data_IF_929865583457
#
_entry.id   IF_929865583457
#
_cell.length_a   1.000
_cell.length_b   1.000
_cell.length_c   1.000
_cell.angle_alpha   90.00
_cell.angle_beta   90.00
_cell.angle_gamma   90.00
#
_symmetry.space_group_name_H-M   'P 1'
#
loop_
_entity.id
_entity.type
_entity.pdbx_description
1 polymer ?
#
# COMPACT_ATOMS: atom_id res chain seq x y z
N UNK A 1 76.66 0.83 -37.19
CA UNK A 1 75.96 1.29 -36.01
C UNK A 1 74.74 1.82 -36.55
N UNK A 2 73.89 1.11 -37.02
CA UNK A 2 72.49 1.64 -37.38
C UNK A 2 70.95 0.72 -37.52
N UNK A 3 71.57 -1.22 -36.48
CA UNK A 3 70.89 -1.80 -36.31
C UNK A 3 70.27 -1.87 -34.99
N UNK A 4 70.88 -1.08 -33.67
CA UNK A 4 70.40 -0.96 -32.72
C UNK A 4 69.38 -0.01 -32.02
N UNK A 5 68.76 1.15 -32.79
CA UNK A 5 67.96 2.09 -32.13
C UNK A 5 66.57 1.52 -33.14
N UNK A 6 66.46 0.70 -33.85
CA UNK A 6 65.05 0.11 -34.79
C UNK A 6 64.08 -0.59 -33.47
N UNK A 7 65.16 -1.56 -32.64
CA UNK A 7 64.40 -2.35 -31.92
C UNK A 7 63.60 -2.02 -30.62
N UNK A 8 63.83 -0.47 -29.92
CA UNK A 8 63.81 -0.11 -28.47
C UNK A 8 62.42 0.60 -28.87
N UNK A 9 61.90 1.21 -30.26
CA UNK A 9 60.64 1.43 -30.51
C UNK A 9 59.69 0.38 -30.68
N UNK A 10 59.61 -0.79 -31.15
CA UNK A 10 58.89 -1.67 -31.56
C UNK A 10 58.37 -2.19 -29.63
N UNK A 11 59.01 -2.61 -29.05
CA UNK A 11 58.79 -2.97 -27.91
C UNK A 11 58.31 -1.94 -26.61
N UNK A 12 57.98 -0.89 -26.64
CA UNK A 12 57.31 0.18 -25.92
C UNK A 12 56.40 0.41 -26.56
N UNK A 13 55.73 0.38 -27.70
CA UNK A 13 54.16 0.51 -28.03
C UNK A 13 53.78 -0.67 -28.18
N UNK A 14 53.89 -1.54 -28.10
CA UNK A 14 53.22 -3.27 -27.93
C UNK A 14 52.96 -3.53 -26.50
N UNK A 15 53.46 -2.86 -25.55
CA UNK A 15 53.42 -3.03 -24.10
C UNK A 15 52.04 -1.76 -23.52
N UNK A 16 52.08 -0.60 -24.29
CA UNK A 16 51.12 0.71 -23.76
C UNK A 16 50.13 0.16 -24.81
N UNK A 17 49.49 -0.72 -26.13
CA UNK A 17 48.56 -0.58 -26.23
C UNK A 17 47.82 -1.89 -25.97
N UNK A 18 48.36 -2.99 -25.11
CA UNK A 18 48.13 -4.32 -24.72
C UNK A 18 47.22 -4.01 -22.96
N UNK A 19 47.76 -2.88 -22.55
CA UNK A 19 46.99 -2.46 -21.49
C UNK A 19 46.06 -1.65 -21.50
N UNK A 20 46.03 -0.72 -22.74
CA UNK A 20 44.90 0.40 -22.77
C UNK A 20 43.62 -0.45 -23.09
N UNK A 21 43.97 -1.79 -23.93
CA UNK A 21 42.71 -2.48 -24.79
C UNK A 21 42.00 -3.24 -23.52
N UNK A 22 42.66 -3.94 -22.46
CA UNK A 22 42.11 -4.58 -21.05
C UNK A 22 41.76 -4.11 -20.25
N UNK A 23 41.70 -2.54 -19.96
CA UNK A 23 40.97 -1.76 -19.08
C UNK A 23 39.65 -1.21 -19.43
N UNK A 24 39.53 -1.20 -20.88
CA UNK A 24 38.42 -0.96 -21.32
C UNK A 24 37.23 -2.01 -21.65
N UNK A 25 37.80 -3.10 -21.10
CA UNK A 25 36.97 -4.59 -21.58
C UNK A 25 35.92 -4.97 -20.25
N UNK A 26 36.15 -4.21 -19.22
CA UNK A 26 35.99 -5.01 -17.59
C UNK A 26 34.77 -3.89 -16.83
N UNK A 27 34.13 -2.98 -17.62
CA UNK A 27 33.16 -2.24 -16.66
C UNK A 27 31.90 -1.97 -17.44
N UNK A 28 31.38 -2.67 -18.30
CA UNK A 28 30.08 -2.88 -18.32
C UNK A 28 29.23 -4.22 -17.59
N UNK A 29 29.43 -3.97 -16.66
CA UNK A 29 28.08 -4.63 -15.53
C UNK A 29 27.14 -4.06 -16.43
N UNK A 30 26.20 -4.95 -17.10
CA UNK A 30 24.89 -4.26 -16.83
C UNK A 30 24.00 -4.31 -15.47
N UNK A 31 24.37 -3.49 -14.78
CA UNK A 31 23.09 -3.22 -13.46
C UNK A 31 22.20 -3.24 -14.39
N UNK A 32 21.80 -4.66 -14.28
CA UNK A 32 19.72 -4.47 -14.28
C UNK A 32 19.44 -4.51 -13.29
N UNK A 33 19.05 -3.06 -13.16
CA UNK A 33 18.08 -2.32 -12.56
C UNK A 33 17.07 -3.42 -12.41
N UNK A 34 17.34 -4.28 -11.05
CA UNK A 34 16.12 -4.69 -10.66
C UNK A 34 15.06 -3.82 -10.14
N UNK A 35 14.56 -3.18 -11.41
CA UNK A 35 12.92 -2.68 -10.73
C UNK A 35 12.30 -3.57 -10.91
N UNK A 36 12.73 -3.49 -8.95
CA UNK A 36 11.49 -4.09 -7.96
C UNK A 36 10.33 -3.30 -8.86
N UNK A 37 9.25 -4.20 -9.72
CA UNK A 37 8.17 -4.35 -9.78
C UNK A 37 7.23 -3.93 -7.98
N UNK A 38 6.97 -2.92 -7.59
CA UNK A 38 6.18 -2.95 -6.54
C UNK A 38 5.08 -3.77 -6.46
N UNK A 39 5.54 -5.33 -6.48
CA UNK A 39 4.33 -6.02 -6.52
C UNK A 39 3.41 -5.73 -5.56
N UNK A 40 2.29 -5.51 -6.81
CA UNK A 40 1.21 -4.69 -6.29
C UNK A 40 0.44 -5.94 -4.80
N UNK A 41 0.60 -6.22 -3.67
CA UNK A 41 0.36 -6.78 -2.60
C UNK A 41 -1.22 -7.18 -3.08
N UNK A 42 -1.79 -8.50 -3.41
CA UNK A 42 -3.49 -9.11 -3.72
C UNK A 42 -3.74 -7.94 -2.83
N UNK A 43 -4.77 -7.36 -2.69
CA UNK A 43 -5.73 -6.45 -1.53
C UNK A 43 -7.09 -7.59 -1.79
N UNK A 44 -7.28 -7.80 -0.72
CA UNK A 44 -8.94 -8.72 -0.55
C UNK A 44 -10.25 -7.44 -0.82
N UNK A 45 -11.11 -7.95 -0.92
CA UNK A 45 -12.68 -7.44 -1.17
C UNK A 45 -13.63 -8.25 -0.48
N UNK A 46 -14.51 -7.54 -0.23
CA UNK A 46 -15.96 -8.58 0.10
C UNK A 46 -16.52 -8.81 -1.01
N UNK A 47 -16.22 -8.63 -2.28
CA UNK A 47 -17.00 -9.67 -3.02
C UNK A 47 -16.30 -10.98 -3.50
N UNK A 48 -15.02 -11.61 -3.33
CA UNK A 48 -14.17 -12.13 -3.90
C UNK A 48 -13.74 -13.05 -2.48
N UNK A 49 -13.74 -12.35 -1.36
CA UNK A 49 -12.82 -12.89 0.07
C UNK A 49 -14.06 -12.77 1.20
N UNK A 50 -15.03 -12.25 1.08
CA UNK A 50 -15.93 -11.97 2.20
C UNK A 50 -16.21 -13.40 3.19
N UNK A 51 -16.29 -14.04 2.85
CA UNK A 51 -15.90 -15.41 3.69
C UNK A 51 -15.17 -15.42 4.59
N UNK A 52 -13.83 -14.86 4.30
CA UNK A 52 -12.48 -14.37 5.19
C UNK A 52 -13.01 -12.99 6.56
N UNK A 53 -14.02 -12.36 6.36
CA UNK A 53 -14.63 -11.34 7.03
C UNK A 53 -14.63 -12.08 8.31
N UNK A 54 -14.29 -11.30 10.29
CA UNK A 54 -14.45 -11.24 11.00
C UNK A 54 -15.72 -10.72 11.20
N UNK A 55 -16.34 -9.73 10.71
CA UNK A 55 -17.64 -9.11 11.06
C UNK A 55 -18.38 -8.74 9.43
N UNK A 56 -19.24 -8.18 9.66
CA UNK A 56 -20.04 -7.91 8.11
C UNK A 56 -19.15 -6.92 7.75
N UNK A 57 -19.14 -6.87 6.29
CA UNK A 57 -18.62 -5.40 5.03
C UNK A 57 -19.27 -4.19 6.14
N UNK A 58 -18.34 -3.20 6.12
CA UNK A 58 -18.74 -1.73 6.61
C UNK A 58 -17.83 -0.73 5.63
N UNK A 59 -18.75 -0.16 4.46
CA UNK A 59 -17.92 0.28 3.67
C UNK A 59 -17.29 1.46 3.77
N UNK A 60 -17.50 2.68 5.28
CA UNK A 60 -16.62 3.21 5.43
C UNK A 60 -15.68 2.92 6.21
N UNK A 61 -15.23 1.78 6.77
CA UNK A 61 -14.42 1.26 7.58
C UNK A 61 -13.17 0.52 7.15
N UNK A 62 -11.83 0.95 7.65
CA UNK A 62 -10.55 0.38 6.66
C UNK A 62 -10.23 -0.94 7.00
N UNK A 63 -10.02 -1.15 5.67
CA UNK A 63 -9.56 -2.40 5.63
C UNK A 63 -8.18 -3.18 6.18
N UNK A 64 -7.93 -4.14 6.92
CA UNK A 64 -6.65 -4.87 7.83
C UNK A 64 -7.09 -6.49 7.01
N UNK A 65 -5.96 -7.00 6.60
CA UNK A 65 -5.65 -8.33 6.45
C UNK A 65 -4.63 -9.04 7.42
N UNK A 66 -5.46 -9.94 8.11
CA UNK A 66 -4.92 -10.29 9.49
C UNK A 66 -4.22 -11.91 9.35
N UNK A 67 -2.57 -12.37 9.38
CA UNK A 67 -2.74 -13.66 9.00
C UNK A 67 -2.70 -14.18 10.18
N UNK A 68 -3.07 -15.79 10.56
CA UNK A 68 -2.76 -16.51 12.05
C UNK A 68 -2.57 -18.36 11.42
N UNK A 69 -1.64 -18.13 12.10
CA UNK A 69 -1.06 -20.15 12.46
C UNK A 69 -2.09 -20.86 13.75
N UNK A 70 -2.69 -21.42 13.23
CA UNK A 70 -3.60 -22.21 14.28
C UNK A 70 -2.53 -22.43 15.46
N UNK A 71 -1.39 -23.01 15.71
CA UNK A 71 -0.89 -23.70 16.19
C UNK A 71 0.07 -22.33 17.09
N UNK A 72 0.38 -21.16 16.59
CA UNK A 72 0.93 -19.88 16.93
C UNK A 72 0.15 -19.47 18.17
N UNK A 73 1.37 -20.05 19.34
CA UNK A 73 0.55 -19.17 20.52
C UNK A 73 0.06 -17.90 20.68
N UNK A 74 0.88 -17.08 19.99
CA UNK A 74 0.10 -15.58 19.85
C UNK A 74 -0.50 -15.70 18.91
N UNK A 75 -0.91 -16.28 17.77
CA UNK A 75 -2.26 -16.06 17.24
C UNK A 75 -3.50 -16.58 17.71
N UNK A 76 -3.27 -17.89 18.93
CA UNK A 76 -4.43 -18.38 19.93
C UNK A 76 -4.76 -16.56 20.74
N UNK A 77 -3.83 -16.20 21.52
CA UNK A 77 -3.29 -15.06 21.99
C UNK A 77 -4.69 -13.95 21.74
N UNK A 78 -4.13 -13.55 20.14
CA UNK A 78 -4.81 -12.81 19.41
C UNK A 78 -6.42 -13.12 18.97
N UNK A 79 -6.43 -14.31 18.59
CA UNK A 79 -8.31 -14.42 18.66
C UNK A 79 -8.92 -14.83 19.81
N UNK A 80 -8.49 -14.66 21.21
CA UNK A 80 -9.37 -14.11 22.89
C UNK A 80 -9.48 -13.08 22.67
N UNK A 81 -8.89 -12.00 21.74
CA UNK A 81 -9.01 -10.63 21.66
C UNK A 81 -9.57 -9.77 20.71
N UNK A 82 -10.51 -10.28 19.60
CA UNK A 82 -10.61 -9.62 18.55
C UNK A 82 -12.02 -8.41 18.64
N UNK A 83 -12.19 -7.92 19.35
CA UNK A 83 -12.44 -6.41 20.63
C UNK A 83 -11.54 -5.52 19.78
N UNK A 84 -10.08 -5.81 19.86
CA UNK A 84 -8.84 -4.61 19.89
C UNK A 84 -9.08 -4.49 17.93
N UNK A 85 -10.04 -5.09 17.17
CA UNK A 85 -9.96 -5.09 15.91
C UNK A 85 -11.30 -4.51 15.38
N UNK A 86 -11.98 -3.65 16.17
CA UNK A 86 -13.54 -3.21 15.97
C UNK A 86 -13.25 -1.86 15.10
N UNK A 87 -14.13 -1.94 14.58
CA UNK A 87 -14.06 -0.58 13.63
C UNK A 87 -13.14 -0.65 12.55
N UNK A 88 -12.44 -2.13 11.74
CA UNK A 88 -11.93 -2.37 10.57
C UNK A 88 -12.71 -3.41 9.90
N UNK A 89 -12.58 -3.42 8.67
CA UNK A 89 -12.88 -4.30 8.08
C UNK A 89 -12.18 -5.36 7.88
N UNK A 90 -11.62 -6.76 8.68
CA UNK A 90 -10.89 -7.50 8.94
C UNK A 90 -11.09 -8.84 7.84
N UNK A 91 -10.15 -8.53 7.17
CA UNK A 91 -9.95 -10.30 6.30
C UNK A 91 -8.82 -11.12 7.31
N UNK A 92 -9.50 -12.19 7.80
CA UNK A 92 -8.42 -12.95 8.36
C UNK A 92 -8.06 -14.24 7.49
N UNK A 93 -6.82 -14.47 7.12
CA UNK A 93 -6.78 -15.74 6.53
C UNK A 93 -5.52 -17.10 7.50
N UNK A 94 -5.90 -17.92 7.31
CA UNK A 94 -4.75 -19.02 7.94
C UNK A 94 -3.79 -19.31 7.08
N UNK A 95 -2.39 -19.24 7.92
CA UNK A 95 -1.01 -19.54 6.90
C UNK A 95 -0.07 -20.24 8.36
N UNK A 96 0.04 -21.58 7.87
CA UNK A 96 0.67 -22.68 8.17
C UNK A 96 1.87 -22.25 8.25
N UNK A 97 2.59 -21.43 9.20
CA UNK A 97 4.11 -21.47 8.91
C UNK A 97 4.65 -21.88 10.14
N UNK A 98 4.18 -22.86 10.65
CA UNK A 98 5.16 -23.46 11.70
C UNK A 98 4.99 -25.02 11.19
N UNK A 99 4.61 -25.45 10.20
CA UNK A 99 4.87 -26.57 9.43
C UNK A 99 3.74 -27.32 9.56
N UNK A 100 4.24 -28.73 9.61
CA UNK A 100 3.39 -29.71 8.69
C UNK A 100 1.61 -30.29 9.64
N UNK A 101 2.17 -30.09 10.65
CA UNK A 101 0.98 -29.69 12.15
C UNK A 101 -0.20 -28.30 11.64
N UNK A 102 0.67 -27.78 11.60
CA UNK A 102 -0.37 -26.26 11.19
C UNK A 102 -1.05 -26.31 9.72
N UNK A 103 -0.57 -26.78 8.60
CA UNK A 103 -0.88 -27.64 7.71
C UNK A 103 -2.12 -28.48 7.85
N UNK A 104 -2.07 -29.49 8.19
CA UNK A 104 -2.84 -30.49 8.71
C UNK A 104 -4.39 -29.41 8.94
N UNK A 105 -4.12 -29.12 10.62
CA UNK A 105 -5.15 -27.99 10.78
C UNK A 105 -5.88 -27.10 9.80
N UNK A 106 -4.79 -26.44 9.06
CA UNK A 106 -5.65 -25.17 8.08
C UNK A 106 -6.80 -26.12 7.06
N UNK A 107 -6.30 -27.63 6.72
CA UNK A 107 -6.53 -28.36 6.14
C UNK A 107 -8.07 -28.77 6.60
N UNK A 108 -8.46 -29.35 7.77
CA UNK A 108 -9.12 -29.43 8.36
C UNK A 108 -10.12 -28.40 8.92
N UNK A 109 -9.64 -26.90 8.75
CA UNK A 109 -10.54 -25.79 8.89
C UNK A 109 -11.07 -25.28 7.81
N UNK A 110 -10.54 -25.76 6.77
CA UNK A 110 -11.34 -25.38 5.02
C UNK A 110 -12.58 -26.58 4.64
N UNK A 111 -12.06 -27.92 6.12
CA UNK A 111 -13.26 -28.59 5.94
C UNK A 111 -14.62 -27.70 6.25
N UNK A 112 -14.58 -27.02 6.76
CA UNK A 112 -15.81 -25.93 7.16
C UNK A 112 -16.49 -25.13 6.46
N UNK A 113 -17.87 -25.11 6.36
CA UNK A 113 -18.54 -23.30 5.38
C UNK A 113 -18.18 -22.32 5.63
N UNK A 114 -17.82 -22.25 7.11
CA UNK A 114 -16.74 -21.08 7.05
C UNK A 114 -16.11 -21.09 7.98
N UNK A 115 -14.69 -20.97 7.28
CA UNK A 115 -13.24 -20.80 8.04
C UNK A 115 -12.41 -19.78 9.44
N UNK A 116 -13.53 -18.52 9.33
CA UNK A 116 -13.25 -18.00 10.39
C UNK A 116 -14.56 -17.40 10.79
N UNK A 117 -15.57 -18.93 11.45
CA UNK A 117 -16.62 -18.99 12.43
C UNK A 117 -15.87 -18.76 14.01
N UNK A 118 -16.99 -18.51 14.88
CA UNK A 118 -16.58 -19.31 16.41
C UNK A 118 -16.29 -20.56 16.62
N UNK A 119 -17.05 -21.14 16.04
CA UNK A 119 -16.70 -22.51 16.42
C UNK A 119 -15.72 -23.25 15.84
N UNK A 120 -15.15 -22.64 15.17
CA UNK A 120 -13.67 -22.80 14.15
C UNK A 120 -12.59 -22.44 15.39
N UNK A 121 -13.01 -20.91 15.38
CA UNK A 121 -12.28 -20.08 16.46
C UNK A 121 -11.80 -20.69 17.87
N UNK A 122 -13.09 -21.51 18.38
CA UNK A 122 -12.61 -22.12 20.04
C UNK A 122 -11.92 -23.62 20.07
N UNK A 123 -12.26 -23.74 18.78
CA UNK A 123 -11.80 -25.59 18.35
C UNK A 123 -9.93 -25.12 18.02
N UNK A 124 -9.13 -23.99 17.72
CA UNK A 124 -8.02 -23.67 17.65
C UNK A 124 -7.62 -23.11 18.75
N UNK A 125 -8.44 -22.36 19.30
CA UNK A 125 -7.98 -21.94 20.51
C UNK A 125 -7.49 -22.52 21.83
N UNK A 126 -9.16 -23.79 21.93
CA UNK A 126 -8.76 -25.18 22.85
C UNK A 126 -8.02 -26.25 22.18
N UNK A 127 -7.45 -25.81 21.06
CA UNK A 127 -6.30 -27.13 20.73
C UNK A 127 -7.16 -28.15 20.48
N UNK A 128 -8.25 -28.08 19.69
CA UNK A 128 -9.53 -29.60 19.56
C UNK A 128 -9.17 -29.71 17.83
N UNK A 129 -10.00 -30.78 17.68
CA UNK A 129 -10.30 -30.89 16.69
C UNK A 129 -11.35 -29.93 16.09
N UNK A 130 -11.47 -29.64 14.64
CA UNK A 130 -12.45 -28.90 14.11
C UNK A 130 -13.55 -29.82 13.46
N UNK A 131 -14.77 -29.75 13.90
CA UNK A 131 -15.70 -29.85 13.97
C UNK A 131 -16.76 -29.82 13.05
N UNK A 132 -16.62 -29.59 11.60
CA UNK A 132 -17.76 -28.85 10.77
C UNK A 132 -18.70 -29.88 10.15
N UNK A 133 -19.86 -29.62 9.88
CA UNK A 133 -20.89 -30.57 9.77
C UNK A 133 -20.68 -31.00 8.02
N UNK A 134 -20.52 -31.93 8.19
CA UNK A 134 -20.60 -32.67 6.74
C UNK A 134 -21.20 -32.69 5.40
N UNK A 135 -22.41 -32.28 6.25
CA UNK A 135 -23.52 -32.29 4.97
C UNK A 135 -23.36 -30.78 4.05
N UNK A 136 -22.70 -29.84 4.57
CA UNK A 136 -22.38 -28.54 3.72
C UNK A 136 -20.88 -28.78 2.72
N UNK A 137 -20.38 -29.61 2.75
CA UNK A 137 -18.51 -29.73 2.17
C UNK A 137 -18.33 -29.48 0.89
N UNK A 138 -20.09 -30.16 0.01
CA UNK A 138 -19.84 -30.48 -1.45
C UNK A 138 -19.59 -29.03 -2.17
N UNK A 139 -19.81 -28.09 -1.83
CA UNK A 139 -19.65 -26.60 -2.63
C UNK A 139 -18.94 -25.43 -2.44
N UNK A 140 -17.64 -25.77 -1.70
CA UNK A 140 -16.79 -24.46 -1.59
C UNK A 140 -15.59 -24.45 -0.97
N UNK A 141 -15.34 -25.89 -0.65
CA UNK A 141 -14.02 -26.20 0.24
C UNK A 141 -12.68 -25.78 -0.31
N UNK A 142 -13.01 -26.44 -1.40
CA UNK A 142 -11.70 -25.92 -2.83
C UNK A 142 -11.70 -24.52 -2.71
N UNK A 143 -12.52 -23.97 -3.03
CA UNK A 143 -12.62 -22.64 -3.51
C UNK A 143 -12.04 -21.69 -2.54
N UNK A 144 -12.55 -21.73 -1.22
CA UNK A 144 -11.75 -20.61 0.02
C UNK A 144 -10.53 -20.98 -0.17
N UNK A 145 -10.36 -22.47 0.19
CA UNK A 145 -8.73 -23.21 0.71
C UNK A 145 -7.75 -22.32 -0.66
N UNK A 146 -8.35 -22.67 -1.76
CA UNK A 146 -7.80 -22.27 -3.00
C UNK A 146 -7.49 -20.30 -3.07
N UNK A 147 -8.57 -19.73 -2.16
CA UNK A 147 -8.50 -18.03 -2.38
C UNK A 147 -7.28 -17.80 -0.85
N UNK A 148 -7.37 -18.48 -0.23
CA UNK A 148 -6.78 -18.42 1.13
C UNK A 148 -5.54 -19.03 0.98
N UNK A 149 -4.47 -19.35 0.37
CA UNK A 149 -3.82 -20.24 -0.48
C UNK A 149 -3.07 -18.80 -0.82
N UNK A 150 -3.74 -18.05 -2.27
CA UNK A 150 -3.35 -16.95 -3.16
C UNK A 150 -2.69 -15.72 -2.48
N UNK A 151 -3.70 -15.80 -1.42
CA UNK A 151 -3.93 -14.46 -0.57
C UNK A 151 -2.36 -14.54 0.34
N UNK A 152 -2.28 -16.50 0.73
CA UNK A 152 -1.35 -16.42 1.55
C UNK A 152 0.15 -16.26 1.05
N UNK A 153 0.22 -16.45 -0.09
CA UNK A 153 1.21 -17.05 -1.15
C UNK A 153 1.67 -15.46 -1.60
N UNK A 154 0.56 -14.56 -1.73
CA UNK A 154 1.00 -12.89 -2.40
C UNK A 154 1.78 -12.35 -1.55
N UNK A 155 1.28 -12.31 -0.13
CA UNK A 155 1.93 -11.96 1.11
C UNK A 155 3.19 -12.53 1.80
N UNK A 156 3.37 -14.20 1.50
CA UNK A 156 4.38 -14.81 2.06
C UNK A 156 4.98 -13.96 3.63
N UNK A 157 4.03 -14.38 4.51
CA UNK A 157 4.13 -13.60 5.68
C UNK A 157 5.24 -14.70 6.58
N UNK A 158 6.42 -14.09 7.04
CA UNK A 158 7.65 -14.60 7.63
C UNK A 158 7.24 -15.00 9.02
N UNK A 159 6.25 -14.05 9.54
CA UNK A 159 5.62 -14.75 11.10
C UNK A 159 4.21 -14.12 11.29
N UNK A 160 3.90 -14.73 12.54
CA UNK A 160 2.58 -14.66 12.88
C UNK A 160 2.15 -14.46 14.07
N UNK A 161 1.21 -13.97 15.08
CA UNK A 161 -0.22 -12.71 13.93
C UNK A 161 0.66 -11.83 13.31
N UNK A 162 0.38 -11.65 12.44
CA UNK A 162 1.02 -10.20 11.38
C UNK A 162 -0.47 -9.67 10.89
N UNK A 163 -0.49 -8.44 10.86
CA UNK A 163 -1.33 -7.43 10.20
C UNK A 163 -0.86 -6.71 9.42
N UNK A 164 -1.48 -6.85 8.59
CA UNK A 164 -1.32 -5.87 6.79
C UNK A 164 -2.29 -4.98 6.51
N UNK A 165 -2.15 -3.72 6.06
CA UNK A 165 -2.93 -2.25 5.97
C UNK A 165 -2.74 -1.62 5.09
N UNK A 166 -3.11 -1.76 3.73
CA UNK A 166 -2.93 -1.28 2.18
C UNK A 166 -1.94 -1.98 1.41
N UNK A 167 -1.80 -3.75 1.81
CA UNK A 167 -0.61 -3.99 1.67
C UNK A 167 0.61 -3.71 2.21
N UNK A 168 1.03 -3.00 3.39
CA UNK A 168 2.08 -3.06 4.11
C UNK A 168 1.70 -3.65 5.31
N UNK A 169 3.15 -4.10 5.85
CA UNK A 169 2.94 -4.85 7.47
C UNK A 169 2.86 -3.71 8.36
N UNK A 170 1.81 -3.97 9.57
CA UNK A 170 1.43 -3.16 10.58
C UNK A 170 1.51 -3.82 11.54
N UNK A 171 2.20 -2.73 12.98
CA UNK A 171 1.26 -3.04 14.19
C UNK A 171 0.28 -2.25 14.79
N UNK A 172 -1.14 -2.97 14.91
CA UNK A 172 -2.17 -2.69 15.13
C UNK A 172 -2.14 -1.29 16.51
N UNK A 173 -1.47 -1.06 17.47
CA UNK A 173 -1.29 -0.52 18.02
C UNK A 173 -0.55 0.70 17.59
N UNK A 174 0.15 0.84 16.43
CA UNK A 174 0.20 1.64 15.77
C UNK A 174 -0.53 2.54 14.82
N UNK A 175 -1.70 1.65 13.89
CA UNK A 175 -3.08 1.97 13.01
C UNK A 175 -3.74 2.87 13.91
N UNK A 176 -4.46 1.96 15.59
CA UNK A 176 -4.64 3.31 16.58
C UNK A 176 -4.21 3.99 17.35
N UNK A 177 -2.95 4.34 17.31
CA UNK A 177 -2.07 5.97 17.69
C UNK A 177 -2.74 6.96 16.44
N UNK A 178 -2.45 6.31 15.34
CA UNK A 178 -2.58 7.00 14.12
C UNK A 178 -3.79 7.41 13.78
N UNK A 179 -4.77 6.50 14.21
CA UNK A 179 -6.63 7.13 14.10
C UNK A 179 -6.70 7.81 15.52
N UNK A 180 -6.14 7.72 16.68
CA UNK A 180 -6.10 8.72 17.73
C UNK A 180 -5.77 10.27 17.64
N UNK A 181 -4.46 9.93 16.67
CA UNK A 181 -3.97 11.66 16.05
C UNK A 181 -5.10 12.19 15.65
N UNK A 182 -5.48 11.24 14.28
CA UNK A 182 -6.54 12.03 13.34
C UNK A 182 -7.92 12.48 14.69
N UNK A 183 -8.38 12.05 15.70
CA UNK A 183 -9.24 11.82 16.16
C UNK A 183 -9.75 13.62 16.96
N UNK A 184 -7.94 13.70 17.29
CA UNK A 184 -7.43 14.46 18.12
C UNK A 184 -7.04 15.87 17.66
N UNK A 185 -6.89 15.88 16.22
CA UNK A 185 -6.79 16.81 15.42
C UNK A 185 -8.10 17.64 15.27
N UNK A 186 -8.49 19.11 15.76
CA UNK A 186 -9.54 19.84 15.36
C UNK A 186 -9.80 19.90 13.68
N UNK A 187 -11.17 19.67 13.58
CA UNK A 187 -11.62 19.25 12.31
C UNK A 187 -12.09 20.79 11.74
N UNK A 188 -11.40 21.95 11.52
CA UNK A 188 -12.02 22.86 10.96
C UNK A 188 -12.77 23.55 10.26
N UNK A 189 -13.26 22.06 9.05
CA UNK A 189 -14.19 22.36 8.03
C UNK A 189 -14.50 20.60 7.89
N UNK A 190 -15.55 20.69 8.27
CA UNK A 190 -16.30 19.16 7.63
C UNK A 190 -16.81 19.30 6.06
N UNK A 191 -16.18 18.12 5.27
CA UNK A 191 -16.23 18.12 4.13
C UNK A 191 -17.66 16.99 3.96
N UNK A 192 -17.86 17.43 2.63
CA UNK A 192 -19.25 16.23 2.64
C UNK A 192 -18.18 15.62 1.56
N UNK A 193 -17.15 14.67 1.50
CA UNK A 193 -16.46 13.99 0.66
C UNK A 193 -17.51 13.43 -0.90
N UNK A 194 -18.47 12.61 -0.03
CA UNK A 194 -19.34 12.48 -1.09
C UNK A 194 -19.57 13.27 -2.65
N UNK A 195 -19.82 14.62 -2.15
CA UNK A 195 -19.63 15.24 -3.27
C UNK A 195 -18.26 15.37 -4.03
N UNK A 196 -17.31 15.10 -3.40
CA UNK A 196 -15.56 15.10 -4.47
C UNK A 196 -15.32 14.53 -4.59
N UNK A 197 -16.09 13.46 -5.07
CA UNK A 197 -15.60 11.46 -5.55
C UNK A 197 -15.36 11.82 -7.18
N UNK A 198 -15.44 12.74 -7.91
CA UNK A 198 -14.98 13.06 -9.07
C UNK A 198 -13.50 13.15 -8.99
N UNK A 199 -13.15 14.05 -7.93
CA UNK A 199 -11.52 14.02 -7.68
C UNK A 199 -10.76 12.95 -6.78
N UNK A 200 -11.17 11.74 -6.53
CA UNK A 200 -11.15 10.60 -6.03
C UNK A 200 -10.02 10.04 -6.72
N UNK A 201 -8.05 9.95 -6.26
CA UNK A 201 -7.83 8.57 -7.10
C UNK A 201 -8.56 7.45 -7.04
N UNK A 202 -8.47 6.35 -7.73
CA UNK A 202 -9.00 5.68 -8.12
C UNK A 202 -8.20 4.33 -7.92
N UNK A 203 -8.63 4.14 -6.39
CA UNK A 203 -7.65 2.87 -5.67
C UNK A 203 -8.19 1.77 -5.09
N UNK A 204 -8.58 0.54 -6.04
CA UNK A 204 -9.30 -0.37 -5.94
C UNK A 204 -8.57 -1.48 -5.26
N UNK A 205 -9.44 -2.60 -4.28
CA UNK A 205 -10.44 -1.91 -3.49
C UNK A 205 -10.18 -1.99 -2.36
N UNK A 206 -9.36 -0.98 -1.58
CA UNK A 206 -9.16 0.15 -0.48
C UNK A 206 -9.93 1.35 0.09
N UNK A 207 -9.69 1.28 1.54
CA UNK A 207 -10.22 2.48 2.06
C UNK A 207 -9.27 3.00 3.10
N UNK A 208 -8.60 4.28 2.50
CA UNK A 208 -7.90 4.52 3.60
C UNK A 208 -8.11 4.68 5.08
N UNK A 209 -7.47 5.20 5.95
CA UNK A 209 -7.81 5.44 7.59
C UNK A 209 -7.91 6.95 7.26
N UNK A 210 -8.02 8.16 6.28
CA UNK A 210 -8.62 9.32 6.26
C UNK A 210 -8.21 9.52 5.18
N UNK A 211 -9.21 10.66 4.81
CA UNK A 211 -9.33 11.46 2.95
C UNK A 211 -8.37 12.41 3.42
N UNK A 212 -7.12 12.38 2.36
CA UNK A 212 -6.29 13.13 2.02
C UNK A 212 -6.36 14.06 0.97
N UNK A 213 -6.46 15.08 0.80
CA UNK A 213 -6.33 15.83 -0.60
C UNK A 213 -5.03 16.32 -0.61
N UNK A 214 -4.39 16.54 -1.58
CA UNK A 214 -3.49 17.31 -2.81
C UNK A 214 -3.94 18.12 -3.41
N UNK A 215 -3.98 19.57 -3.21
CA UNK A 215 -3.50 20.84 -4.19
C UNK A 215 -2.31 20.99 -4.94
N UNK A 216 -2.75 20.47 -6.11
CA UNK A 216 -1.61 20.17 -7.24
C UNK A 216 -1.38 21.09 -8.35
N UNK A 217 0.03 21.38 -8.54
CA UNK A 217 -0.47 22.34 -10.08
C UNK A 217 0.01 21.10 -11.29
N UNK A 218 -0.77 21.78 -12.16
CA UNK A 218 -0.77 21.02 -13.48
C UNK A 218 0.28 19.71 -13.54
N UNK A 219 1.80 20.11 -13.67
CA UNK A 219 2.50 19.62 -14.25
C UNK A 219 2.68 18.52 -13.31
N UNK A 220 2.45 18.62 -11.99
CA UNK A 220 2.43 17.26 -11.26
C UNK A 220 1.32 16.53 -11.32
N UNK A 221 -0.04 17.21 -11.39
CA UNK A 221 -1.28 16.16 -12.22
C UNK A 221 -1.00 15.45 -13.12
N UNK A 222 -0.56 15.48 -14.23
CA UNK A 222 0.59 15.04 -15.34
C UNK A 222 1.04 13.92 -14.89
N UNK A 223 2.43 14.07 -13.85
CA UNK A 223 2.99 13.51 -13.71
C UNK A 223 2.94 11.77 -12.73
N UNK A 224 3.08 10.78 -13.58
CA UNK A 224 2.41 9.39 -13.36
C UNK A 224 2.95 9.44 -11.97
N UNK A 225 4.47 9.76 -12.30
CA UNK A 225 5.03 9.11 -10.87
C UNK A 225 4.38 9.37 -9.62
N UNK A 226 3.93 11.10 -9.39
CA UNK A 226 3.43 11.73 -8.57
C UNK A 226 2.52 10.68 -7.86
N UNK A 227 1.42 10.41 -9.15
CA UNK A 227 0.00 10.01 -8.96
C UNK A 227 0.30 8.44 -8.61
N UNK A 228 1.40 7.65 -8.60
CA UNK A 228 1.24 6.36 -8.47
C UNK A 228 1.64 6.34 -7.18
N UNK A 229 2.74 7.18 -6.35
CA UNK A 229 2.99 7.58 -5.08
C UNK A 229 1.99 7.72 -4.25
N UNK A 230 0.93 8.49 -5.00
CA UNK A 230 -0.30 9.10 -3.78
C UNK A 230 -1.15 7.38 -3.87
N UNK A 231 -1.24 7.11 -5.02
CA UNK A 231 -2.02 5.36 -4.86
C UNK A 231 -1.41 4.68 -4.24
N UNK A 232 -0.01 4.33 -4.09
CA UNK A 232 0.44 3.59 -3.34
C UNK A 232 0.66 4.07 -1.73
N UNK A 233 0.22 4.75 -1.32
CA UNK A 233 0.18 5.36 0.02
C UNK A 233 -1.28 5.11 0.75
N UNK A 234 -1.55 3.45 0.49
CA UNK A 234 -2.95 3.62 1.17
C UNK A 234 -3.55 3.78 2.66
N UNK A 235 -2.59 4.54 3.15
CA UNK A 235 -2.90 5.20 4.48
C UNK A 235 -4.39 6.53 4.49
N UNK A 236 -3.91 6.38 2.81
CA UNK A 236 -5.09 7.86 2.71
C UNK A 236 -6.16 7.37 1.22
N UNK A 237 -7.46 7.61 1.61
CA UNK A 237 -8.17 7.78 0.33
C UNK A 237 -7.77 9.52 0.18
N UNK A 238 -6.86 9.08 -1.59
CA UNK A 238 -6.36 10.40 -1.62
C UNK A 238 -7.66 11.22 -2.67
N UNK A 239 -7.88 12.02 -2.76
CA UNK A 239 -7.98 13.05 -3.46
C UNK A 239 -6.96 14.13 -3.84
N UNK A 240 -7.40 14.97 -5.71
CA UNK A 240 -6.27 15.83 -5.97
C UNK A 240 -7.21 16.86 -6.85
N UNK A 241 -6.79 17.84 -6.40
CA UNK A 241 -7.40 18.94 -6.87
C UNK A 241 -6.40 19.99 -7.54
N UNK A 242 -7.05 20.82 -8.47
CA UNK A 242 -6.67 21.45 -9.05
C UNK A 242 -5.92 22.63 -8.75
N UNK A 243 -4.50 23.37 -8.15
CA UNK A 243 -4.07 24.65 -8.32
C UNK A 243 -4.15 24.79 -9.55
N UNK A 244 -3.85 25.39 -10.89
CA UNK A 244 -3.60 25.75 -11.79
C UNK A 244 -4.57 26.59 -12.25
N UNK A 245 -6.10 26.25 -12.00
CA UNK A 245 -7.62 26.78 -12.30
C UNK A 245 -7.83 28.04 -11.24
N UNK A 246 -7.83 29.06 -11.22
CA UNK A 246 -7.91 30.29 -10.73
C UNK A 246 -9.15 31.19 -11.28
N UNK A 247 -10.18 31.90 -10.73
CA UNK A 247 -11.05 33.08 -11.39
C UNK A 247 -12.05 32.21 -12.09
N UNK A 248 -12.98 32.72 -13.03
CA UNK A 248 -13.93 32.37 -14.10
C UNK A 248 -13.60 32.00 -15.35
N UNK A 249 -11.72 31.38 -14.91
CA UNK A 249 -11.66 30.42 -16.47
C UNK A 249 -12.01 28.91 -15.47
N UNK A 250 -12.55 28.65 -14.36
CA UNK A 250 -12.83 27.23 -13.41
C UNK A 250 -13.95 26.41 -14.54
N UNK A 251 -14.97 27.07 -14.91
CA UNK A 251 -16.15 26.67 -15.70
C UNK A 251 -15.98 25.29 -16.78
N UNK A 252 -15.23 24.88 -17.18
CA UNK A 252 -15.34 24.22 -18.11
C UNK A 252 -15.09 23.03 -17.83
N UNK A 253 -15.25 22.52 -16.52
CA UNK A 253 -14.89 20.83 -16.09
C UNK A 253 -15.57 21.56 -14.57
N UNK A 254 -16.10 20.23 -14.57
CA UNK A 254 -16.88 19.91 -12.88
C UNK A 254 -15.72 19.28 -11.77
N UNK A 255 -14.80 18.96 -12.27
CA UNK A 255 -13.21 18.65 -11.17
C UNK A 255 -12.78 19.82 -11.41
N UNK A 256 -12.95 20.70 -11.97
CA UNK A 256 -12.28 21.88 -11.81
C UNK A 256 -13.27 23.50 -10.81
N UNK A 257 -14.06 23.41 -11.20
CA UNK A 257 -15.26 23.75 -10.04
C UNK A 257 -15.26 23.23 -9.00
N UNK A 258 -15.16 21.92 -8.19
CA UNK A 258 -14.99 21.59 -7.30
C UNK A 258 -13.58 21.79 -6.43
N UNK A 259 -12.58 21.62 -6.90
CA UNK A 259 -11.16 22.40 -7.00
C UNK A 259 -11.47 23.74 -6.29
N UNK A 260 -11.86 24.20 -7.24
CA UNK A 260 -11.91 25.66 -6.78
C UNK A 260 -12.97 26.12 -5.92
N UNK A 261 -14.00 25.04 -5.37
CA UNK A 261 -14.78 25.08 -4.15
C UNK A 261 -13.64 24.53 -2.96
N UNK A 262 -12.94 23.78 -3.31
CA UNK A 262 -11.96 23.26 -1.94
C UNK A 262 -11.05 24.35 -1.48
N UNK A 263 -10.35 24.47 -2.63
CA UNK A 263 -9.72 25.92 -1.76
C UNK A 263 -10.17 27.20 -1.20
N UNK A 264 -11.13 27.20 -1.27
CA UNK A 264 -12.07 28.36 -0.84
C UNK A 264 -12.42 27.97 0.37
N UNK A 265 -12.99 26.58 0.65
CA UNK A 265 -13.27 26.04 2.17
C UNK A 265 -11.89 26.02 2.79
N UNK A 266 -10.83 25.74 2.21
CA UNK A 266 -9.85 25.13 3.02
C UNK A 266 -8.81 26.32 3.25
N UNK A 267 -8.95 27.45 2.99
CA UNK A 267 -8.28 29.01 2.97
C UNK A 267 -6.93 28.51 2.32
N UNK A 268 -6.74 28.00 1.14
CA UNK A 268 -6.30 27.34 -0.25
C UNK A 268 -6.03 28.34 -1.27
N UNK A 269 -6.38 29.17 -1.14
CA UNK A 269 -6.79 30.54 -2.27
C UNK A 269 -5.07 31.22 -2.64
N UNK A 270 -4.64 31.39 -3.71
CA UNK A 270 -3.70 32.43 -4.09
C UNK A 270 -2.60 31.05 -4.02
N UNK A 271 -2.64 30.28 -3.39
CA UNK A 271 -1.75 29.26 -3.07
C UNK A 271 -1.04 29.18 -4.51
N UNK A 272 0.19 28.90 -5.13
CA UNK A 272 0.91 28.58 -6.12
C UNK A 272 1.96 27.02 -6.22
N UNK A 273 2.18 26.99 -4.88
CA UNK A 273 2.71 25.74 -4.37
C UNK A 273 1.93 24.23 -4.08
N UNK A 274 2.36 23.73 -3.58
CA UNK A 274 1.38 22.05 -3.47
C UNK A 274 1.60 22.46 -2.20
N UNK A 275 0.48 21.57 -1.96
CA UNK A 275 -0.69 21.67 -0.25
C UNK A 275 -0.96 20.46 0.14
N UNK A 276 -1.39 19.95 1.22
CA UNK A 276 -1.88 19.09 1.40
C UNK A 276 -2.74 19.27 2.68
N UNK A 277 -3.98 18.82 2.37
CA UNK A 277 -4.92 18.58 3.55
C UNK A 277 -5.61 17.48 4.13
N UNK A 278 -5.58 17.29 5.33
CA UNK A 278 -5.88 15.91 6.28
C UNK A 278 -7.83 16.07 6.50
N UNK A 279 -8.64 15.42 6.04
CA UNK A 279 -9.90 15.54 6.86
C UNK A 279 -10.38 16.93 6.87
N UNK A 280 -10.27 17.72 6.10
CA UNK A 280 -10.62 19.18 6.17
C UNK A 280 -9.61 20.72 6.67
N UNK A 281 -8.74 19.67 7.12
CA UNK A 281 -7.11 20.77 7.73
C UNK A 281 -6.08 21.20 6.91
N UNK A 282 -5.43 21.90 6.39
CA UNK A 282 -4.96 22.34 6.03
C UNK A 282 -3.22 21.76 6.80
N UNK A 283 -2.24 20.90 6.24
CA UNK A 283 -1.28 21.30 6.55
C UNK A 283 0.10 21.99 6.14
N UNK A 284 0.13 22.11 7.45
CA UNK A 284 1.72 23.03 7.73
C UNK A 284 3.14 21.92 6.81
N UNK A 285 3.63 22.70 6.21
CA UNK A 285 4.88 21.79 5.25
C UNK A 285 6.18 21.16 6.42
N UNK A 286 6.27 21.77 7.36
CA UNK A 286 7.15 21.07 9.37
C UNK A 286 6.16 19.60 9.47
N UNK A 287 4.90 19.61 8.96
CA UNK A 287 4.24 18.35 9.73
C UNK A 287 3.93 17.42 8.62
N UNK A 288 4.52 17.70 7.58
CA UNK A 288 4.46 16.69 6.22
C UNK A 288 5.17 15.37 6.17
N UNK A 289 6.49 14.51 7.42
CA UNK A 289 6.85 14.25 7.24
C UNK A 289 6.07 13.11 8.17
N UNK A 290 5.53 13.48 9.62
CA UNK A 290 4.64 13.03 10.18
C UNK A 290 3.33 12.22 9.59
N UNK A 291 3.26 12.28 8.49
CA UNK A 291 1.92 12.12 7.66
C UNK A 291 1.93 11.70 5.80
N UNK A 292 2.91 12.07 5.71
CA UNK A 292 3.51 12.02 4.17
C UNK A 292 4.61 10.84 4.09
N UNK A 293 4.98 10.04 2.89
CA UNK A 293 6.26 9.29 2.68
C UNK A 293 7.28 10.57 2.18
N UNK A 294 7.99 10.34 2.40
CA UNK A 294 9.36 10.87 1.63
C UNK A 294 9.85 11.25 0.37
N UNK A 295 9.18 9.87 -0.71
CA UNK A 295 8.75 10.21 -1.70
C UNK A 295 7.73 11.20 -1.98
N UNK A 296 6.65 10.91 -1.61
CA UNK A 296 5.75 12.00 -1.82
C UNK A 296 5.98 13.31 -1.72
N UNK A 297 6.37 14.04 -0.48
CA UNK A 297 7.55 15.03 -0.11
C UNK A 297 8.63 15.54 -1.26
N UNK A 298 9.43 14.50 -1.73
CA UNK A 298 9.97 14.81 -2.57
C UNK A 298 9.28 15.04 -4.25
N UNK A 299 8.62 14.34 -4.27
CA UNK A 299 7.66 14.40 -5.52
C UNK A 299 7.01 15.99 -5.96
N UNK A 300 6.20 16.03 -5.24
CA UNK A 300 5.34 17.13 -4.64
C UNK A 300 6.35 18.90 -4.73
N UNK A 301 7.97 18.55 -4.26
CA UNK A 301 8.76 19.50 -4.19
C UNK A 301 9.31 19.80 -5.51
N UNK A 302 9.23 18.93 -6.42
CA UNK A 302 10.29 18.80 -8.25
C UNK A 302 9.63 20.44 -8.83
N UNK A 303 10.46 20.86 -9.16
CA UNK A 303 10.24 22.03 -9.89
C UNK A 303 9.34 21.42 -11.50
N UNK A 304 8.04 22.52 -12.38
CA UNK A 304 8.41 22.27 -13.39
C UNK A 304 9.19 21.73 -14.51
N UNK A 305 9.44 20.47 -14.97
CA UNK A 305 10.43 20.59 -15.52
C UNK A 305 10.35 20.94 -16.67
N UNK A 306 11.02 21.65 -17.25
CA UNK A 306 10.84 22.77 -18.95
C UNK A 306 10.64 21.24 -19.33
N UNK A 307 9.75 21.05 -20.20
CA UNK A 307 9.36 20.78 -21.58
C UNK A 307 9.98 21.99 -22.74
N UNK A 308 11.74 21.76 -22.54
CA UNK A 308 12.82 22.53 -23.43
C UNK A 308 11.92 22.73 -24.73
N UNK A 309 11.81 23.87 -25.66
CA UNK A 309 11.61 24.13 -27.02
C UNK A 309 12.17 22.90 -28.12
#
# INVERSE_FOLDING_TARGET
MKLFNRFRHFFLNLCLGLCLNLCLGLLVFPVAALAGSADSRLIPSPQTHGAFLLEPWQPDAPSIIAFKDPYCPYCIKALTKLDKLKGYNVFMFWSPILGQASQTKVDEIFGCADPVSLSVFAAVINRRQVSCDKALQDKGENRLKQLNEQVVASYDPQSVPSYYFGGQKVHIGALDRFKRRLSTAVKPVQLNWQRYLSLKLPQQPHTGLANMLVFAPGHLRQQQAFLDALKADYRYNWFVADLSCEGRACKDSEQARLSAELRLLLAADGRKQTAFAINGMVLQPERYPGFLSEEIISLASMPAVGVGN
#
